data_IF_724446415962
#
_entry.id   IF_724446415962
#
_cell.length_a   1.000
_cell.length_b   1.000
_cell.length_c   1.000
_cell.angle_alpha   90.00
_cell.angle_beta   90.00
_cell.angle_gamma   90.00
#
_symmetry.space_group_name_H-M   'P 1'
#
loop_
_entity.id
_entity.type
_entity.pdbx_description
1 polymer ?
#
# COMPACT_ATOMS: atom_id res chain seq x y z
N UNK A 1 -15.28 -11.59 -3.06
CA UNK A 1 -13.32 -11.38 -2.65
C UNK A 1 -13.32 -10.74 -1.28
N UNK A 2 -14.46 -10.28 -0.20
CA UNK A 2 -13.92 -10.20 1.05
C UNK A 2 -14.57 -11.32 2.00
N UNK A 3 -15.37 -12.32 1.34
CA UNK A 3 -15.92 -12.83 1.99
C UNK A 3 -14.72 -14.23 2.33
N UNK A 4 -14.28 -14.70 4.00
CA UNK A 4 -13.58 -14.99 4.13
C UNK A 4 -12.19 -14.64 4.08
N UNK A 5 -11.97 -13.28 3.90
CA UNK A 5 -10.78 -12.63 3.97
C UNK A 5 -10.43 -11.83 5.70
N UNK A 6 -9.37 -11.97 5.75
CA UNK A 6 -8.91 -11.11 6.94
C UNK A 6 -8.36 -9.97 6.74
N UNK A 7 -8.73 -8.51 7.42
CA UNK A 7 -8.11 -7.85 6.58
C UNK A 7 -7.46 -7.00 7.69
N UNK A 8 -6.14 -7.07 7.77
CA UNK A 8 -5.17 -5.77 8.72
C UNK A 8 -4.78 -4.91 7.98
N UNK A 9 -5.09 -3.15 8.89
CA UNK A 9 -4.42 -2.25 8.57
C UNK A 9 -2.99 -2.61 9.50
N UNK A 10 -1.49 -2.02 8.47
CA UNK A 10 -0.81 -2.38 8.91
C UNK A 10 -0.15 -0.83 9.89
N UNK A 11 -1.08 0.16 9.50
CA UNK A 11 -0.88 1.86 9.36
C UNK A 11 -0.94 2.24 10.95
N UNK A 12 0.22 1.24 11.52
CA UNK A 12 0.36 1.79 13.28
C UNK A 12 1.25 3.04 13.43
N UNK A 13 1.26 3.97 12.36
CA UNK A 13 2.15 5.19 12.77
C UNK A 13 3.88 4.99 13.04
N UNK A 14 4.44 3.68 12.52
CA UNK A 14 5.69 3.49 12.78
C UNK A 14 6.35 3.36 11.95
N UNK A 15 6.41 3.22 10.29
CA UNK A 15 6.43 3.91 8.70
C UNK A 15 7.48 4.71 8.66
N UNK A 16 8.61 4.54 8.76
CA UNK A 16 9.78 6.17 8.55
C UNK A 16 10.05 6.12 9.34
N UNK A 17 10.25 5.16 10.64
CA UNK A 17 10.62 5.23 12.02
C UNK A 17 11.86 4.59 12.47
N UNK A 18 12.71 4.45 13.49
CA UNK A 18 13.66 3.56 13.92
C UNK A 18 12.96 1.75 14.14
N UNK A 19 11.30 2.03 14.43
CA UNK A 19 10.70 0.73 14.89
C UNK A 19 10.03 -0.06 13.13
N UNK A 20 9.88 0.67 11.69
CA UNK A 20 9.47 0.60 11.36
C UNK A 20 9.80 -0.75 10.38
N UNK A 21 11.19 -1.18 10.37
CA UNK A 21 11.79 -2.54 9.92
C UNK A 21 11.03 -3.90 10.84
N UNK A 22 11.14 -3.38 12.28
CA UNK A 22 10.60 -4.20 13.05
C UNK A 22 9.54 -4.71 13.32
N UNK A 23 8.66 -3.63 13.27
CA UNK A 23 7.15 -3.86 12.40
C UNK A 23 6.69 -4.67 11.20
N UNK A 24 7.94 -4.35 10.05
CA UNK A 24 7.58 -5.12 9.20
C UNK A 24 8.06 -6.91 9.09
N UNK A 25 9.05 -6.91 10.20
CA UNK A 25 9.16 -7.97 10.43
C UNK A 25 8.34 -8.92 11.28
N UNK A 26 7.63 -8.83 12.35
CA UNK A 26 6.93 -9.11 13.02
C UNK A 26 5.25 -9.22 12.38
N UNK A 27 5.10 -8.32 11.49
CA UNK A 27 3.75 -8.41 10.38
C UNK A 27 4.18 -10.02 9.40
N UNK A 28 5.03 -10.03 9.22
CA UNK A 28 5.77 -11.13 8.21
C UNK A 28 5.67 -12.41 9.41
N UNK A 29 5.88 -12.41 10.23
CA UNK A 29 6.16 -13.39 11.27
C UNK A 29 4.34 -14.22 11.00
N UNK A 30 3.82 -13.10 11.44
CA UNK A 30 2.64 -13.08 11.50
C UNK A 30 1.79 -13.97 10.23
N UNK A 31 1.94 -13.13 9.16
CA UNK A 31 1.64 -13.78 8.13
C UNK A 31 1.68 -15.12 8.16
N UNK A 32 3.22 -15.53 8.29
CA UNK A 32 3.93 -17.18 8.11
C UNK A 32 2.83 -18.02 9.27
N UNK A 33 2.73 -17.78 10.21
CA UNK A 33 1.63 -17.99 11.11
C UNK A 33 -0.13 -18.49 10.85
N UNK A 34 -0.10 -17.53 10.13
CA UNK A 34 -2.06 -17.55 9.19
C UNK A 34 -1.59 -17.91 7.69
N UNK A 35 -0.93 -18.84 7.30
CA UNK A 35 -0.46 -19.00 6.00
C UNK A 35 -1.75 -19.72 5.19
N UNK A 36 -2.71 -20.17 5.88
CA UNK A 36 -3.56 -21.02 5.54
C UNK A 36 -4.60 -20.65 5.43
N UNK A 37 -5.06 -19.14 5.38
CA UNK A 37 -5.96 -17.46 5.53
C UNK A 37 -5.86 -16.58 4.54
N UNK A 38 -6.81 -16.54 4.16
CA UNK A 38 -6.82 -15.47 2.86
C UNK A 38 -6.42 -14.11 3.22
N UNK A 39 -5.80 -13.24 3.49
CA UNK A 39 -5.57 -12.26 4.28
C UNK A 39 -5.28 -11.27 3.45
N UNK A 40 -5.90 -9.86 3.65
CA UNK A 40 -5.71 -8.25 3.16
C UNK A 40 -5.35 -8.03 4.12
N UNK A 41 -3.66 -7.41 3.36
CA UNK A 41 -2.09 -6.12 3.91
C UNK A 41 -2.97 -4.87 3.82
N UNK A 42 -3.62 -4.20 3.92
CA UNK A 42 -3.33 -2.39 3.91
C UNK A 42 -2.02 -1.51 4.56
N UNK A 43 -1.28 -1.48 3.52
CA UNK A 43 0.01 -1.41 3.88
C UNK A 43 0.54 -1.84 4.46
N UNK A 44 2.46 -2.23 3.72
CA UNK A 44 3.53 -2.96 4.71
C UNK A 44 4.75 -2.33 4.10
N UNK A 45 5.30 -3.66 3.51
CA UNK A 45 7.32 -3.50 3.60
C UNK A 45 7.41 -2.49 2.76
N UNK A 46 6.95 -1.90 1.24
CA UNK A 46 7.00 -1.07 0.35
C UNK A 46 6.69 0.40 0.90
N UNK A 47 5.87 0.48 2.06
CA UNK A 47 5.18 1.37 2.63
C UNK A 47 6.74 2.06 3.31
N UNK A 48 6.98 0.81 4.21
CA UNK A 48 8.64 1.44 4.95
C UNK A 48 9.52 2.08 3.75
N UNK A 49 9.44 1.31 2.89
CA UNK A 49 10.76 1.55 2.16
C UNK A 49 10.22 2.97 1.58
N UNK A 50 9.27 3.25 0.84
CA UNK A 50 9.03 4.71 0.30
C UNK A 50 9.08 5.93 1.36
N UNK A 51 8.90 5.68 2.49
CA UNK A 51 8.53 6.38 3.96
C UNK A 51 10.20 6.97 4.25
N UNK A 52 11.03 5.63 4.26
CA UNK A 52 12.62 5.72 4.69
C UNK A 52 12.70 6.59 3.83
N UNK A 53 12.81 6.47 2.78
CA UNK A 53 13.35 6.96 1.51
C UNK A 53 13.09 8.21 1.33
N UNK A 54 12.12 8.88 1.36
CA UNK A 54 11.21 9.76 1.34
C UNK A 54 11.76 11.15 2.64
N UNK A 55 11.63 10.43 3.50
CA UNK A 55 11.90 11.29 4.67
C UNK A 55 13.20 11.37 5.75
N UNK A 56 13.47 9.92 5.24
CA UNK A 56 15.46 9.84 6.52
C UNK A 56 16.06 9.33 5.13
N UNK A 57 16.16 9.79 4.07
CA UNK A 57 16.79 9.23 2.87
C UNK A 57 17.46 8.03 3.43
N UNK A 58 16.94 7.07 3.74
CA UNK A 58 17.29 5.80 3.41
C UNK A 58 16.72 5.06 2.99
N UNK A 59 17.63 3.90 2.38
CA UNK A 59 16.94 2.81 1.48
C UNK A 59 17.62 1.38 2.09
N UNK A 60 16.47 0.70 2.43
CA UNK A 60 16.46 -0.55 2.83
C UNK A 60 16.59 -2.04 1.73
N UNK A 61 17.04 -2.72 2.20
CA UNK A 61 17.07 -4.09 1.25
C UNK A 61 15.72 -5.33 1.52
N UNK A 62 14.29 -5.07 1.14
CA UNK A 62 13.69 -6.12 1.46
C UNK A 62 14.03 -7.46 0.75
N UNK A 63 14.66 -7.85 0.34
CA UNK A 63 14.68 -8.80 -0.78
C UNK A 63 14.73 -10.21 0.20
N UNK A 64 14.53 -10.17 1.30
CA UNK A 64 14.49 -11.31 1.99
C UNK A 64 12.94 -11.27 2.50
N UNK A 65 12.18 -9.88 3.12
CA UNK A 65 10.90 -10.01 3.10
C UNK A 65 10.00 -10.44 1.63
N UNK A 66 10.12 -10.28 0.76
CA UNK A 66 9.68 -10.40 -0.77
C UNK A 66 10.01 -11.99 -0.96
N UNK A 67 11.03 -12.73 -0.30
CA UNK A 67 11.36 -13.86 -0.58
C UNK A 67 10.44 -14.87 0.10
N UNK A 68 10.51 -14.04 1.31
CA UNK A 68 9.11 -15.01 2.40
C UNK A 68 8.02 -14.98 1.58
N UNK A 69 7.46 -13.66 1.81
CA UNK A 69 6.19 -13.42 0.58
C UNK A 69 5.69 -13.73 -0.33
N UNK A 70 6.84 -14.07 -1.01
CA UNK A 70 6.60 -15.18 -2.13
C UNK A 70 6.43 -16.49 -2.13
N UNK A 71 6.89 -17.07 -0.78
CA UNK A 71 6.35 -18.21 -0.57
C UNK A 71 4.89 -18.74 0.21
N UNK A 72 4.18 -17.33 0.34
CA UNK A 72 3.16 -16.96 0.94
C UNK A 72 2.45 -16.34 -0.37
N UNK A 73 2.62 -16.92 -1.41
CA UNK A 73 1.71 -16.56 -2.63
C UNK A 73 1.36 -15.28 -2.58
N UNK A 74 1.83 -14.62 -2.29
CA UNK A 74 1.60 -12.71 -1.88
C UNK A 74 1.90 -11.80 -2.76
N UNK A 75 0.35 -11.34 -3.52
CA UNK A 75 0.65 -10.27 -4.59
C UNK A 75 0.19 -9.40 -4.38
N UNK A 76 0.68 -8.08 -5.02
CA UNK A 76 0.49 -6.71 -4.64
C UNK A 76 -0.42 -5.80 -5.40
N UNK A 77 -1.32 -4.85 -4.63
CA UNK A 77 -2.17 -3.93 -5.88
C UNK A 77 -2.04 -2.96 -5.14
N UNK A 78 -1.86 -2.23 -6.28
CA UNK A 78 -1.33 -0.89 -5.92
C UNK A 78 -2.98 -0.13 -6.97
N UNK A 79 -3.42 0.72 -5.63
CA UNK A 79 -3.64 1.51 -6.52
C UNK A 79 -3.07 2.75 -6.74
N UNK A 80 -3.50 3.36 -7.77
CA UNK A 80 -3.12 4.80 -8.45
C UNK A 80 -3.99 6.04 -8.90
N UNK A 81 -3.47 7.22 -8.83
CA UNK A 81 -4.30 8.32 -8.75
C UNK A 81 -3.65 9.15 -10.19
N UNK A 82 -4.22 10.02 -11.53
CA UNK A 82 -4.06 10.73 -11.90
C UNK A 82 -3.19 11.43 -10.57
N UNK A 83 -2.16 12.20 -11.48
CA UNK A 83 -1.44 13.60 -10.79
C UNK A 83 -1.89 14.93 -11.35
N UNK A 84 -2.97 14.99 -10.56
CA UNK A 84 -3.46 16.37 -10.60
C UNK A 84 -3.77 17.08 -9.71
N UNK A 85 -3.16 18.16 -8.85
CA UNK A 85 -3.51 18.46 -7.34
C UNK A 85 -4.76 19.26 -7.63
N UNK A 86 -5.39 19.65 -8.15
CA UNK A 86 -6.96 19.95 -8.19
C UNK A 86 -7.79 18.78 -8.26
N UNK A 87 -7.49 17.68 -8.15
CA UNK A 87 -8.34 16.64 -8.32
C UNK A 87 -8.00 16.05 -6.71
N UNK A 88 -6.40 16.62 -6.40
CA UNK A 88 -6.23 15.67 -5.14
C UNK A 88 -6.47 16.60 -3.84
N UNK A 89 -6.45 17.47 -4.04
CA UNK A 89 -6.79 19.07 -3.34
C UNK A 89 -8.31 18.82 -2.96
N UNK A 90 -8.97 18.40 -4.09
CA UNK A 90 -10.26 18.14 -3.47
C UNK A 90 -10.90 17.17 -2.84
N UNK A 91 -10.07 15.64 -3.30
CA UNK A 91 -10.49 14.50 -2.71
C UNK A 91 -10.04 14.88 -0.63
N UNK A 92 -8.94 15.37 -1.03
CA UNK A 92 -8.16 15.41 0.63
C UNK A 92 -9.49 16.92 1.67
N UNK A 93 -9.97 17.88 0.58
CA UNK A 93 -11.20 18.75 1.37
C UNK A 93 -12.35 18.13 1.80
N UNK A 94 -12.59 16.96 0.70
CA UNK A 94 -13.95 15.77 1.10
C UNK A 94 -13.62 15.23 1.84
N UNK A 95 -12.34 14.77 2.54
CA UNK A 95 -11.94 13.64 3.68
C UNK A 95 -12.05 14.25 4.76
N UNK A 96 -11.36 15.94 4.92
CA UNK A 96 -11.45 16.60 6.16
C UNK A 96 -12.69 16.77 6.44
N UNK A 97 -13.64 17.10 5.71
CA UNK A 97 -15.51 17.20 5.77
C UNK A 97 -15.80 16.17 6.79
N UNK A 98 -15.55 15.04 5.89
CA UNK A 98 -15.99 13.79 6.50
C UNK A 98 -15.07 13.15 8.04
N UNK A 99 -13.75 13.36 8.11
CA UNK A 99 -13.06 13.38 8.80
C UNK A 99 -12.38 14.59 9.65
N UNK A 100 -12.37 15.42 10.28
CA UNK A 100 -11.64 17.04 10.68
C UNK A 100 -10.75 16.40 11.35
N UNK A 101 -10.00 15.06 11.60
CA UNK A 101 -8.89 14.80 12.44
C UNK A 101 -7.85 14.77 11.33
N UNK A 102 -8.08 14.39 9.89
CA UNK A 102 -7.74 14.32 9.13
C UNK A 102 -6.87 15.57 8.74
N UNK A 103 -7.15 16.61 9.02
CA UNK A 103 -6.44 18.14 8.81
C UNK A 103 -5.22 18.33 9.52
N UNK A 104 -4.84 17.52 10.70
CA UNK A 104 -3.56 17.37 11.33
C UNK A 104 -2.49 16.67 10.42
N UNK A 105 -2.59 16.13 9.96
CA UNK A 105 -1.65 14.74 9.33
C UNK A 105 -1.98 14.63 7.67
N UNK A 106 -3.11 15.86 6.87
CA UNK A 106 -2.58 16.27 5.51
C UNK A 106 -1.74 17.06 4.83
N UNK A 107 -1.31 16.92 4.08
CA UNK A 107 0.35 16.99 3.29
C UNK A 107 -0.48 17.91 1.88
N UNK A 108 0.25 18.75 1.49
CA UNK A 108 -0.18 19.49 0.18
C UNK A 108 0.08 17.91 -1.08
N UNK A 109 -0.85 18.59 -2.05
CA UNK A 109 -1.55 17.98 -2.97
C UNK A 109 0.20 16.95 -4.05
N UNK A 110 1.23 17.61 -3.99
CA UNK A 110 2.53 17.77 -4.01
C UNK A 110 3.27 16.74 -3.67
N UNK A 111 3.46 16.59 -2.17
CA UNK A 111 3.86 15.61 -1.79
C UNK A 111 3.26 13.76 -1.93
N UNK A 112 1.91 14.24 -1.81
CA UNK A 112 1.10 12.67 -2.69
C UNK A 112 1.59 12.23 -3.92
N UNK A 113 1.18 13.22 -4.53
CA UNK A 113 2.25 12.71 -6.16
C UNK A 113 3.91 12.35 -6.09
N UNK A 114 4.36 12.74 -5.43
CA UNK A 114 5.64 12.50 -4.73
C UNK A 114 5.79 11.10 -4.50
N UNK A 115 5.27 10.92 -3.66
CA UNK A 115 5.04 9.17 -2.60
C UNK A 115 4.50 8.47 -3.55
N UNK A 116 3.24 9.03 -4.50
CA UNK A 116 3.01 7.58 -5.76
C UNK A 116 3.95 8.01 -6.72
N UNK A 117 4.66 8.12 -7.03
CA UNK A 117 5.85 8.26 -8.17
C UNK A 117 7.02 7.12 -7.28
N UNK A 118 7.00 7.34 -5.69
CA UNK A 118 7.99 6.66 -5.66
C UNK A 118 7.30 4.88 -5.17
N UNK A 119 6.14 5.26 -4.81
CA UNK A 119 5.24 3.20 -4.87
C UNK A 119 5.68 3.14 -6.15
N UNK A 120 5.51 3.73 -7.40
CA UNK A 120 5.26 3.77 -8.74
C UNK A 120 6.56 2.66 -9.47
N UNK A 121 8.01 3.54 -9.03
CA UNK A 121 9.29 3.05 -9.28
C UNK A 121 9.88 2.02 -8.42
N UNK A 122 9.41 2.22 -7.22
CA UNK A 122 9.99 0.38 -6.23
C UNK A 122 9.10 -0.62 -6.70
N UNK A 123 7.51 -0.45 -6.94
CA UNK A 123 7.14 -2.00 -7.31
C UNK A 123 7.23 -2.18 -8.11
N UNK A 124 8.42 -1.61 -9.53
CA UNK A 124 8.46 -2.33 -10.47
C UNK A 124 9.88 -3.04 -10.25
N UNK A 125 11.05 -2.34 -9.26
CA UNK A 125 11.33 -3.72 -8.77
C UNK A 125 11.60 -4.76 -7.54
N UNK A 126 10.18 -5.29 -7.64
CA UNK A 126 9.65 -5.72 -6.58
C UNK A 126 9.76 -7.57 -6.90
N UNK A 127 10.22 -8.32 -6.34
CA UNK A 127 9.66 -9.83 -6.99
C UNK A 127 8.59 -10.87 -6.99
N UNK A 128 7.51 -9.74 -6.00
CA UNK A 128 6.24 -10.64 -6.52
C UNK A 128 5.71 -10.07 -7.36
N UNK A 129 4.47 -11.09 -8.05
CA UNK A 129 3.70 -10.54 -8.74
C UNK A 129 2.88 -9.17 -8.08
N UNK A 130 2.68 -7.82 -9.59
CA UNK A 130 1.95 -6.83 -8.90
C UNK A 130 0.70 -6.23 -10.10
N UNK A 131 -0.32 -5.82 -9.42
CA UNK A 131 -0.89 -4.83 -10.78
C UNK A 131 -1.23 -3.40 -10.07
N UNK A 132 -1.39 -2.77 -11.32
CA UNK A 132 -1.38 -1.16 -10.50
C UNK A 132 -2.66 -0.99 -11.23
N UNK A 133 -3.94 -0.25 -10.58
CA UNK A 133 -4.95 0.64 -10.87
C UNK A 133 -5.22 1.63 -10.30
N UNK A 134 -5.92 2.23 -11.39
CA UNK A 134 -6.18 3.78 -11.46
C UNK A 134 -7.81 3.80 -10.54
N UNK A 135 -7.48 4.71 -9.83
CA UNK A 135 -8.13 4.66 -9.01
C UNK A 135 -8.96 6.52 -9.29
N UNK A 136 -8.75 6.68 -10.09
CA UNK A 136 -8.96 8.34 -10.10
C UNK A 136 -10.21 8.58 -10.13
N UNK A 137 -10.95 7.57 -10.72
CA UNK A 137 -12.58 7.49 -10.80
C UNK A 137 -13.44 6.40 -10.12
N UNK A 138 -14.07 6.73 -9.59
CA UNK A 138 -14.95 5.66 -8.41
C UNK A 138 -16.30 5.96 -8.87
N UNK A 139 -17.51 5.23 -8.63
CA UNK A 139 -16.99 3.47 -8.62
C UNK A 139 -16.43 3.40 -9.90
N UNK A 140 -15.52 2.07 -10.43
CA UNK A 140 -14.56 1.73 -11.39
C UNK A 140 -15.26 0.19 -11.32
N UNK A 141 -16.04 -0.70 -11.99
CA UNK A 141 -16.44 -1.99 -12.03
C UNK A 141 -15.44 -2.56 -12.67
N UNK A 142 -14.40 -1.69 -13.91
CA UNK A 142 -13.24 -2.60 -14.68
C UNK A 142 -12.19 -2.86 -13.60
N UNK A 143 -11.82 -1.73 -12.65
CA UNK A 143 -10.76 -1.77 -11.44
C UNK A 143 -11.16 -3.08 -10.93
N UNK A 144 -12.64 -3.20 -10.19
CA UNK A 144 -12.89 -4.53 -9.80
C UNK A 144 -12.89 -5.96 -10.52
N UNK A 145 -12.85 -5.85 -11.62
CA UNK A 145 -12.94 -6.99 -12.98
C UNK A 145 -11.26 -7.51 -12.78
N UNK A 146 -10.78 -6.63 -13.22
CA UNK A 146 -8.85 -6.58 -13.04
C UNK A 146 -8.47 -6.87 -12.06
N UNK A 147 -8.52 -6.45 -10.54
CA UNK A 147 -8.33 -6.98 -9.40
C UNK A 147 -8.72 -9.08 -9.03
N UNK A 148 -9.88 -9.15 -9.52
CA UNK A 148 -10.36 -10.59 -9.88
C UNK A 148 -9.35 -11.28 -10.48
N UNK A 149 -9.75 -10.69 -11.27
CA UNK A 149 -8.34 -11.62 -12.49
C UNK A 149 -7.39 -11.75 -12.76
N UNK A 150 -6.41 -10.73 -11.67
CA UNK A 150 -5.33 -10.85 -11.16
C UNK A 150 -5.57 -11.79 -9.67
N UNK A 151 -6.34 -11.73 -8.94
CA UNK A 151 -5.97 -12.83 -7.58
C UNK A 151 -6.43 -14.14 -8.12
N UNK A 152 -7.00 -14.23 -9.52
CA UNK A 152 -7.92 -15.95 -9.77
C UNK A 152 -9.18 -15.95 -9.43
N UNK A 153 -9.81 -15.29 -8.95
CA UNK A 153 -11.23 -15.04 -8.59
C UNK A 153 -11.56 -14.85 -9.85
N UNK A 154 -13.13 -15.45 -10.10
CA UNK A 154 -14.23 -15.85 -11.16
C UNK A 154 -15.46 -15.03 -10.56
#
# INVERSE_FOLDING_TARGET
ILDGCHWFNCDVGLYGTEHGQTVVNKYLELLESLKNLNIILEKFHITEYVYQKLYNNQEYDFSEVETRLKKLDAKIILTSFQEDEDLIKKRLEDRINLYPHYAKIAQEPAEYIKQQQEYLDIIKQSKLDYLIVDSSQLPNQKLVDDILIFLGEK
#
